data_IF_779512269189
#
_entry.id   IF_779512269189
#
_cell.length_a   1.000
_cell.length_b   1.000
_cell.length_c   1.000
_cell.angle_alpha   90.00
_cell.angle_beta   90.00
_cell.angle_gamma   90.00
#
_symmetry.space_group_name_H-M   'P 1'
#
loop_
_entity.id
_entity.type
_entity.pdbx_description
1 polymer ?
#
# COMPACT_ATOMS: atom_id res chain seq x y z
N UNK A 1 -4.10 12.05 -4.04
CA UNK A 1 -5.89 12.14 -3.80
C UNK A 1 -6.47 10.79 -3.99
N UNK A 2 -6.04 9.95 -4.91
CA UNK A 2 -6.91 8.38 -5.33
C UNK A 2 -6.16 7.45 -3.84
N UNK A 3 -5.07 7.58 -4.19
CA UNK A 3 -4.60 6.71 -2.27
C UNK A 3 -6.14 6.99 -1.59
N UNK A 4 -5.95 8.25 -1.11
CA UNK A 4 -6.64 8.38 -0.12
C UNK A 4 -8.45 8.10 -0.50
N UNK A 5 -8.93 8.33 -1.34
CA UNK A 5 -9.78 7.44 -2.01
C UNK A 5 -10.37 5.84 -1.74
N UNK A 6 -9.25 5.33 -2.12
CA UNK A 6 -9.20 3.79 -1.93
C UNK A 6 -9.04 3.53 -0.22
N UNK A 7 -8.51 4.26 0.37
CA UNK A 7 -8.42 3.83 2.19
C UNK A 7 -9.47 4.56 2.57
N UNK A 8 -10.40 5.33 2.01
CA UNK A 8 -11.61 5.68 2.73
C UNK A 8 -12.43 4.56 2.05
N UNK A 9 -12.39 4.11 1.13
CA UNK A 9 -13.63 3.01 0.39
C UNK A 9 -13.16 2.27 1.65
N UNK A 10 -11.87 1.70 2.06
CA UNK A 10 -11.51 0.59 2.50
C UNK A 10 -12.16 0.98 3.82
N UNK A 11 -11.80 1.62 4.79
CA UNK A 11 -12.23 2.18 5.94
C UNK A 11 -13.69 2.14 6.23
N UNK A 12 -14.21 2.64 5.27
CA UNK A 12 -16.30 3.01 5.40
C UNK A 12 -16.57 0.94 5.18
N UNK A 13 -15.39 0.14 4.64
CA UNK A 13 -16.20 -1.24 4.87
C UNK A 13 -15.38 -2.00 5.26
N UNK A 14 -14.83 -1.38 7.03
CA UNK A 14 -13.87 -2.01 7.42
C UNK A 14 -12.70 -3.06 7.26
N UNK A 15 -12.17 -2.52 5.69
CA UNK A 15 -11.79 -3.94 4.66
C UNK A 15 -11.71 -4.76 4.41
N UNK A 16 -11.95 -5.36 5.14
CA UNK A 16 -12.36 -7.11 4.87
C UNK A 16 -13.88 -7.27 4.22
N UNK A 17 -14.49 -6.31 4.45
CA UNK A 17 -15.99 -6.46 3.51
C UNK A 17 -16.17 -5.55 2.56
N UNK A 18 -15.30 -5.35 1.94
CA UNK A 18 -15.34 -3.99 0.32
C UNK A 18 -15.84 -5.18 -0.52
N UNK A 19 -16.81 -4.78 -1.33
CA UNK A 19 -17.50 -5.46 -2.34
C UNK A 19 -16.98 -5.64 -3.37
N UNK A 20 -15.55 -5.27 -3.77
CA UNK A 20 -14.92 -5.25 -5.11
C UNK A 20 -14.68 -6.36 -5.85
N UNK A 21 -15.24 -7.60 -5.35
CA UNK A 21 -15.48 -8.69 -6.43
C UNK A 21 -16.87 -8.79 -7.05
N UNK A 22 -17.90 -8.28 -5.89
CA UNK A 22 -19.61 -8.18 -6.44
C UNK A 22 -19.56 -6.84 -7.52
N UNK A 23 -18.51 -5.98 -7.15
CA UNK A 23 -18.33 -5.10 -8.73
C UNK A 23 -17.60 -5.73 -9.85
N UNK A 24 -16.70 -6.84 -9.59
CA UNK A 24 -15.82 -7.06 -10.86
C UNK A 24 -16.95 -7.52 -11.47
N UNK A 25 -17.72 -8.32 -10.57
CA UNK A 25 -19.22 -9.13 -11.69
C UNK A 25 -20.02 -8.55 -12.17
N UNK A 26 -20.58 -7.47 -11.29
CA UNK A 26 -21.44 -6.81 -11.50
C UNK A 26 -21.12 -5.91 -13.42
N UNK A 27 -20.10 -5.63 -13.32
CA UNK A 27 -19.54 -3.97 -13.77
C UNK A 27 -18.77 -4.53 -15.21
N UNK A 28 -17.67 -5.76 -14.74
CA UNK A 28 -16.64 -6.26 -15.95
C UNK A 28 -17.31 -7.93 -16.47
N UNK A 29 -18.35 -8.77 -15.26
CA UNK A 29 -18.80 -9.83 -15.86
C UNK A 29 -17.67 -10.60 -15.72
N UNK A 30 -16.48 -10.14 -14.37
CA UNK A 30 -15.37 -11.47 -14.16
C UNK A 30 -15.37 -11.40 -12.71
N UNK A 31 -15.09 -12.57 -12.23
CA UNK A 31 -15.01 -13.25 -10.68
C UNK A 31 -14.00 -13.10 -10.31
N UNK A 32 -12.93 -11.83 -10.05
CA UNK A 32 -11.53 -11.85 -9.67
C UNK A 32 -11.15 -13.17 -8.41
N UNK A 33 -12.34 -12.81 -7.59
CA UNK A 33 -11.65 -14.17 -6.39
C UNK A 33 -11.46 -15.27 -7.11
N UNK A 34 -12.49 -15.87 -7.94
CA UNK A 34 -12.01 -17.12 -8.60
C UNK A 34 -11.07 -16.88 -9.45
N UNK A 35 -10.50 -16.43 -9.94
CA UNK A 35 -10.24 -16.31 -11.41
C UNK A 35 -8.42 -16.20 -10.61
N UNK A 36 -7.94 -15.78 -9.53
CA UNK A 36 -7.12 -15.39 -8.57
C UNK A 36 -7.09 -16.77 -7.56
N UNK A 37 -8.00 -17.66 -7.22
CA UNK A 37 -8.28 -18.59 -6.28
C UNK A 37 -8.26 -17.93 -4.80
N UNK A 38 -8.70 -17.01 -4.78
CA UNK A 38 -8.72 -16.16 -3.35
C UNK A 38 -9.90 -16.47 -2.52
N UNK A 39 -9.66 -17.33 -1.63
CA UNK A 39 -10.87 -17.09 -0.31
C UNK A 39 -11.50 -16.26 0.37
N UNK A 40 -10.44 -15.43 0.34
CA UNK A 40 -10.75 -14.19 1.54
C UNK A 40 -11.00 -13.26 0.90
N UNK A 41 -11.18 -11.49 1.11
CA UNK A 41 -11.59 -10.58 0.72
C UNK A 41 -9.57 -9.96 0.73
N UNK A 42 -9.28 -9.21 -0.78
CA UNK A 42 -8.18 -8.91 -0.82
C UNK A 42 -7.34 -7.25 -0.73
N UNK A 43 -9.19 -6.62 -0.47
CA UNK A 43 -8.88 -5.36 -0.89
C UNK A 43 -7.83 -4.99 0.39
N UNK A 44 -7.46 -5.07 1.62
CA UNK A 44 -6.83 -4.74 2.47
C UNK A 44 -5.35 -4.83 1.74
N UNK A 45 -4.86 -5.87 1.26
CA UNK A 45 -3.66 -6.23 0.63
C UNK A 45 -3.57 -5.04 -0.73
N UNK A 46 -4.39 -4.56 -0.93
CA UNK A 46 -4.51 -3.55 -2.50
C UNK A 46 -4.09 -2.42 -1.50
N UNK A 47 -4.79 -2.10 -0.55
CA UNK A 47 -4.57 -0.61 0.07
C UNK A 47 -3.15 -0.62 0.40
N UNK A 48 -2.36 -1.39 0.98
CA UNK A 48 -1.00 -1.84 1.61
C UNK A 48 -0.15 -1.35 0.04
N UNK A 49 -0.49 -2.16 -1.11
CA UNK A 49 0.23 -2.30 -2.35
C UNK A 49 0.43 -0.59 -2.93
N UNK A 50 -1.30 -0.03 -3.03
CA UNK A 50 -1.69 1.30 -3.75
C UNK A 50 -0.50 2.67 -2.47
N UNK A 51 -0.92 2.00 -1.58
CA UNK A 51 -0.12 2.97 -0.40
C UNK A 51 1.77 3.38 -1.28
N UNK A 52 2.22 2.49 -1.02
CA UNK A 52 3.71 2.33 -1.86
C UNK A 52 3.95 2.34 -3.06
N UNK A 53 2.59 2.47 -3.95
CA UNK A 53 2.85 2.67 -5.12
C UNK A 53 2.48 3.62 -5.96
N UNK A 54 1.43 5.02 -5.02
CA UNK A 54 0.90 6.13 -5.11
C UNK A 54 1.61 7.03 -4.27
N UNK A 55 2.05 6.47 -3.00
CA UNK A 55 2.76 7.73 -2.16
C UNK A 55 4.29 8.21 -2.29
N UNK A 56 4.77 6.37 -3.24
CA UNK A 56 6.19 7.19 -3.36
C UNK A 56 6.54 8.31 -4.05
N UNK A 57 6.14 8.94 -5.38
CA UNK A 57 6.20 9.92 -5.80
C UNK A 57 5.74 10.99 -5.48
N UNK A 58 4.78 11.27 -4.21
CA UNK A 58 5.08 12.71 -3.08
C UNK A 58 6.23 12.61 -2.32
N UNK A 59 6.53 11.21 -1.10
CA UNK A 59 7.54 11.26 -0.38
C UNK A 59 8.93 11.64 -1.39
N UNK A 60 9.17 11.06 -2.43
CA UNK A 60 10.06 11.59 -3.24
C UNK A 60 10.13 12.64 -3.41
N UNK A 61 9.31 13.71 -3.51
CA UNK A 61 9.25 14.67 -4.04
C UNK A 61 9.72 16.02 -3.02
N UNK A 62 9.01 15.39 -1.95
CA UNK A 62 9.74 15.74 -0.53
C UNK A 62 10.73 15.64 0.18
N UNK A 63 11.61 15.05 -0.20
CA UNK A 63 12.83 14.17 0.40
C UNK A 63 13.80 15.18 -1.06
N UNK A 64 13.18 14.98 -2.03
CA UNK A 64 14.38 15.99 -3.25
C UNK A 64 14.20 17.24 -3.03
N UNK A 65 13.11 18.30 -2.43
CA UNK A 65 12.83 19.63 -1.77
C UNK A 65 13.65 19.62 -0.62
N UNK A 66 13.95 18.76 0.64
CA UNK A 66 14.54 19.16 1.80
C UNK A 66 15.69 18.69 1.60
N UNK A 67 16.56 17.59 0.85
CA UNK A 67 17.62 17.17 0.87
C UNK A 67 17.77 16.98 -0.91
N UNK A 68 18.27 18.38 -1.64
CA UNK A 68 18.52 18.51 -2.78
C UNK A 68 19.75 18.00 -3.56
N UNK A 69 20.65 18.06 -2.31
CA UNK A 69 22.06 17.03 -2.95
C UNK A 69 22.17 15.89 -3.22
N UNK A 70 21.26 14.89 -2.35
CA UNK A 70 21.13 13.70 -2.36
C UNK A 70 21.03 13.38 -4.14
N UNK A 71 22.07 12.57 -4.20
CA UNK A 71 21.90 11.44 -5.63
C UNK A 71 20.70 10.97 -5.61
N UNK A 72 19.91 10.86 -7.22
CA UNK A 72 18.58 9.84 -7.67
C UNK A 72 18.35 8.46 -7.05
N UNK A 73 20.10 7.48 -7.05
CA UNK A 73 19.80 6.41 -6.24
C UNK A 73 19.48 5.92 -4.40
N UNK A 74 20.20 7.76 -4.21
CA UNK A 74 20.46 7.79 -2.83
C UNK A 74 19.22 8.19 -2.24
N UNK A 75 18.21 9.22 -2.81
CA UNK A 75 16.95 9.91 -3.02
C UNK A 75 15.96 8.09 -3.12
N UNK A 76 16.14 7.56 -3.79
CA UNK A 76 15.29 5.83 -4.12
C UNK A 76 15.10 5.29 -2.80
N UNK A 77 16.29 5.07 -2.73
CA UNK A 77 16.78 3.75 -1.80
C UNK A 77 16.08 4.34 -0.02
N UNK A 78 16.39 6.12 0.03
CA UNK A 78 15.51 6.22 1.14
C UNK A 78 13.86 6.64 1.25
N UNK A 79 13.41 7.02 0.27
CA UNK A 79 12.10 6.85 0.30
C UNK A 79 11.71 5.20 0.21
N UNK A 80 12.29 4.18 -0.49
CA UNK A 80 11.18 3.22 0.46
C UNK A 80 11.67 2.84 1.75
N UNK A 81 12.96 2.90 2.17
CA UNK A 81 13.01 2.92 3.76
C UNK A 81 12.05 3.73 4.14
N UNK A 82 11.34 4.99 3.91
CA UNK A 82 10.61 6.02 4.65
C UNK A 82 9.08 5.08 4.45
N UNK A 83 8.51 4.59 3.78
CA UNK A 83 7.44 3.77 2.91
C UNK A 83 7.63 2.76 3.94
N UNK A 84 9.01 2.32 4.12
CA UNK A 84 8.53 0.75 5.41
C UNK A 84 8.12 1.53 6.81
N UNK A 85 9.57 2.13 6.97
CA UNK A 85 9.08 2.42 8.20
C UNK A 85 7.73 2.95 8.25
N UNK A 86 6.93 3.92 7.99
CA UNK A 86 5.74 4.40 7.96
C UNK A 86 4.51 3.02 7.63
N UNK A 87 4.47 2.57 6.76
CA UNK A 87 3.89 1.06 6.90
C UNK A 87 4.14 0.36 8.26
N UNK A 88 5.32 -0.16 8.71
CA UNK A 88 5.21 -0.31 10.37
C UNK A 88 4.58 0.15 10.98
N UNK A 89 4.91 1.67 11.13
CA UNK A 89 4.04 2.20 12.04
C UNK A 89 2.33 2.19 12.06
N UNK A 90 2.28 2.27 10.45
CA UNK A 90 0.86 1.66 10.00
C UNK A 90 -0.12 0.53 10.91
N UNK A 91 1.13 -0.58 10.60
CA UNK A 91 0.68 -2.15 11.54
C UNK A 91 0.87 -2.02 13.02
N UNK A 92 1.79 -0.66 13.64
CA UNK A 92 1.69 -0.62 15.05
C UNK A 92 0.48 0.19 15.78
N UNK A 93 -0.12 1.45 14.74
CA UNK A 93 -1.49 1.71 15.08
C UNK A 93 -2.41 0.63 15.19
N UNK A 94 -2.36 -0.24 14.06
CA UNK A 94 -3.96 -1.33 13.81
C UNK A 94 -3.43 -2.14 15.46
N UNK A 95 -2.29 -2.66 15.32
CA UNK A 95 -1.89 -3.68 16.84
C UNK A 95 -2.51 -2.84 17.99
N UNK A 96 -2.36 -1.56 18.20
CA UNK A 96 -2.67 -0.26 19.23
C UNK A 96 -4.29 -0.33 19.64
N UNK A 97 -4.94 0.08 18.30
CA UNK A 97 -6.81 -0.13 18.23
C UNK A 97 -7.04 -1.65 18.76
N UNK A 98 -6.45 -3.04 18.06
CA UNK A 98 -6.70 -3.90 18.28
C UNK A 98 -6.84 -4.22 20.01
N UNK A 99 -5.60 -4.13 20.45
CA UNK A 99 -5.59 -3.96 22.35
C UNK A 99 -6.84 -3.56 22.96
N UNK A 100 -7.60 -2.45 22.39
CA UNK A 100 -8.44 -1.76 22.91
C UNK A 100 -9.84 -2.47 22.51
N UNK A 101 -10.10 -2.75 21.41
CA UNK A 101 -11.47 -3.95 20.77
C UNK A 101 -11.61 -5.04 21.37
N UNK A 102 -12.87 -5.67 21.40
CA UNK A 102 -12.92 -7.38 20.92
C UNK A 102 -12.53 -7.77 20.28
N UNK A 103 -12.16 -9.10 20.32
CA UNK A 103 -11.34 -9.98 19.41
C UNK A 103 -11.66 -10.21 18.33
N UNK A 104 -12.96 -9.61 18.28
CA UNK A 104 -14.22 -9.72 16.89
C UNK A 104 -14.35 -8.56 16.35
N UNK A 105 -14.10 -7.59 16.95
CA UNK A 105 -13.90 -6.40 16.08
C UNK A 105 -12.63 -5.92 15.87
N UNK A 106 -11.73 -6.35 16.37
CA UNK A 106 -9.73 -6.77 16.05
C UNK A 106 -9.80 -6.92 14.73
N UNK A 107 -10.29 -8.63 14.80
CA UNK A 107 -10.59 -9.32 13.44
C UNK A 107 -11.02 -8.58 12.05
N UNK A 108 -12.04 -8.19 12.59
CA UNK A 108 -12.88 -7.29 11.14
C UNK A 108 -12.01 -5.96 10.77
N UNK A 109 -11.38 -5.33 11.94
CA UNK A 109 -11.03 -4.05 11.90
C UNK A 109 -9.06 -3.80 11.25
N UNK A 110 -8.35 -4.98 11.27
CA UNK A 110 -7.49 -5.50 11.14
C UNK A 110 -7.10 -6.25 9.95
N UNK A 111 -8.54 -6.54 9.06
CA UNK A 111 -8.97 -6.89 8.04
C UNK A 111 -7.47 -8.33 7.90
N UNK A 112 -7.53 -9.17 8.45
CA UNK A 112 -6.21 -9.91 8.74
C UNK A 112 -7.13 -11.41 8.53
N UNK A 113 -8.54 -11.67 8.88
CA UNK A 113 -9.53 -12.85 8.38
C UNK A 113 -8.31 -14.26 8.32
N UNK A 114 -8.10 -14.37 9.79
CA UNK A 114 -7.60 -15.78 9.95
C UNK A 114 -5.80 -15.62 9.55
N UNK A 115 -5.36 -14.76 9.03
CA UNK A 115 -3.51 -14.95 8.21
C UNK A 115 -3.07 -14.43 9.07
N UNK A 116 -2.26 -15.12 10.20
CA UNK A 116 -1.53 -14.89 10.93
C UNK A 116 -0.33 -14.35 10.65
N UNK A 117 -0.02 -13.85 9.40
CA UNK A 117 0.88 -13.12 8.44
C UNK A 117 0.69 -11.80 7.98
N UNK A 118 -0.73 -11.49 7.95
CA UNK A 118 -1.26 -10.77 7.52
C UNK A 118 -0.03 -8.84 7.34
N UNK A 119 0.25 -8.77 8.51
CA UNK A 119 1.25 -7.40 9.00
C UNK A 119 2.31 -7.37 7.98
N UNK A 120 2.99 -8.51 8.45
CA UNK A 120 4.35 -8.88 7.30
C UNK A 120 4.40 -8.72 5.69
N UNK A 121 2.86 -9.49 5.43
CA UNK A 121 2.42 -9.05 3.80
C UNK A 121 1.96 -7.94 3.67
N UNK A 122 1.27 -7.01 4.33
CA UNK A 122 1.03 -5.40 4.19
C UNK A 122 2.03 -4.66 4.19
N UNK A 123 3.05 -4.95 4.67
CA UNK A 123 4.46 -3.88 4.90
C UNK A 123 5.17 -4.58 3.84
N UNK A 124 5.20 -5.82 3.16
CA UNK A 124 5.72 -6.40 1.94
C UNK A 124 5.20 -5.77 0.97
N UNK A 125 3.53 -5.88 0.57
CA UNK A 125 3.10 -5.27 -0.46
C UNK A 125 3.27 -3.55 -0.65
N UNK A 126 3.24 -2.75 0.31
CA UNK A 126 3.61 -1.33 0.90
C UNK A 126 5.24 -1.64 -0.31
N UNK A 127 6.48 -2.06 0.35
CA UNK A 127 7.71 -1.76 0.15
C UNK A 127 7.68 -2.39 -1.62
N UNK A 128 6.52 -3.53 -1.73
CA UNK A 128 6.86 -3.77 -3.64
C UNK A 128 5.98 -2.75 -4.17
N UNK A 129 4.85 -1.95 -4.00
CA UNK A 129 4.86 -0.73 -4.48
C UNK A 129 5.29 0.31 -4.71
N UNK A 130 5.96 0.77 -3.81
CA UNK A 130 7.23 1.60 -3.69
C UNK A 130 8.35 1.41 -4.63
N UNK A 131 8.72 0.03 -4.34
CA UNK A 131 9.73 -0.54 -5.44
C UNK A 131 9.19 -0.08 -6.87
N UNK A 132 8.27 -0.34 -7.03
CA UNK A 132 7.99 -0.41 -8.74
C UNK A 132 7.87 1.05 -9.49
N UNK A 133 7.25 1.80 -8.42
CA UNK A 133 6.78 3.60 -9.03
C UNK A 133 8.47 4.13 -8.53
N UNK A 134 9.62 3.32 -7.67
CA UNK A 134 10.74 4.34 -7.56
C UNK A 134 11.55 3.34 -8.66
N UNK A 135 11.38 2.74 -9.32
CA UNK A 135 12.18 1.91 -10.55
C UNK A 135 11.99 3.07 -11.52
N UNK A 136 10.53 3.26 -12.23
CA UNK A 136 10.07 3.86 -13.15
C UNK A 136 10.36 5.28 -12.77
N UNK A 137 10.66 5.73 -11.79
CA UNK A 137 11.39 7.14 -11.41
C UNK A 137 12.70 7.23 -11.59
N UNK A 138 13.46 6.22 -10.91
CA UNK A 138 14.88 6.23 -11.07
C UNK A 138 15.30 5.93 -12.66
N UNK A 139 14.70 5.85 -13.57
CA UNK A 139 14.61 5.59 -15.01
C UNK A 139 14.61 6.83 -15.53
N UNK A 140 12.99 7.60 -15.15
CA UNK A 140 13.05 8.58 -15.86
C UNK A 140 14.42 9.45 -15.34
N UNK A 141 15.09 9.77 -14.14
CA UNK A 141 15.92 10.84 -13.48
C UNK A 141 17.65 10.62 -14.59
N UNK A 142 17.51 9.50 -14.59
CA UNK A 142 19.23 8.83 -15.35
C UNK A 142 19.01 9.12 -16.69
N UNK A 143 17.72 9.34 -17.19
CA UNK A 143 17.78 9.51 -18.77
C UNK A 143 17.92 11.00 -19.03
N UNK A 144 17.18 12.18 -17.91
CA UNK A 144 17.48 13.53 -17.76
C UNK A 144 18.78 14.15 -18.13
N UNK A 145 19.40 13.28 -17.38
CA UNK A 145 21.09 13.48 -17.12
C UNK A 145 21.83 13.12 -18.07
N UNK A 146 21.44 12.11 -19.14
CA UNK A 146 22.60 12.54 -20.57
C UNK A 146 22.33 14.54 -21.18
N UNK A 147 23.41 14.86 -21.15
CA UNK A 147 23.58 16.23 -21.88
C UNK A 147 23.68 15.51 -23.37
N UNK A 148 22.76 16.48 -24.42
CA UNK A 148 22.28 16.17 -26.12
C UNK A 148 24.31 16.95 -26.55
#
# INVERSE_FOLDING_TARGET
ILFLVIHVIAAHYLYSYVPYNDWSIKYLHFDLNQAMGWTRNMFDRFVHLFYGLFLYPFFYRIFQVWLPSLKPKTLFLLVIQFVMATSLFYEWIEWWIAIGLSPEEAENYNGQQGDIWDAHKDMFLATIGAIMTGLVSLKAATKGNHPQ
#
